data_IF_403822082408
#
_entry.id   IF_403822082408
#
_cell.length_a   1.000
_cell.length_b   1.000
_cell.length_c   1.000
_cell.angle_alpha   90.00
_cell.angle_beta   90.00
_cell.angle_gamma   90.00
#
_symmetry.space_group_name_H-M   'P 1'
#
loop_
_entity.id
_entity.type
_entity.pdbx_description
1 polymer ?
#
# COMPACT_ATOMS: atom_id res chain seq x y z
N UNK A 1 -2.78 23.62 -5.73
CA UNK A 1 -1.24 23.46 -5.59
C UNK A 1 -1.22 23.26 -4.05
N UNK A 2 -0.40 21.77 -3.60
CA UNK A 2 -0.20 21.50 -2.25
C UNK A 2 0.32 22.09 -1.60
N UNK A 3 0.19 22.82 -0.42
CA UNK A 3 1.02 23.86 0.63
C UNK A 3 2.43 22.84 0.86
N UNK A 4 3.28 23.29 1.23
CA UNK A 4 4.62 22.94 1.46
C UNK A 4 5.11 22.84 3.23
N UNK A 5 5.49 22.06 3.87
CA UNK A 5 5.81 21.95 4.84
C UNK A 5 7.31 23.29 4.99
N UNK A 6 8.28 23.52 6.49
CA UNK A 6 9.94 23.83 6.51
C UNK A 6 10.44 23.72 4.81
N UNK A 7 10.54 22.21 5.19
CA UNK A 7 11.60 21.04 4.31
C UNK A 7 11.01 21.54 3.26
N UNK A 8 9.87 21.78 2.52
CA UNK A 8 9.16 21.69 1.28
C UNK A 8 8.53 20.22 1.08
N UNK A 9 8.20 19.41 1.76
CA UNK A 9 7.56 18.29 1.79
C UNK A 9 6.18 18.94 1.47
N UNK A 10 5.42 17.75 0.91
CA UNK A 10 4.00 17.74 0.70
C UNK A 10 2.98 17.51 0.69
N UNK A 11 3.72 15.89 0.71
CA UNK A 11 2.65 14.56 1.10
C UNK A 11 2.97 13.72 2.51
N UNK A 12 2.16 13.48 3.65
CA UNK A 12 2.64 12.57 4.24
C UNK A 12 1.45 10.67 4.20
N UNK A 13 2.94 10.35 4.11
CA UNK A 13 2.21 8.97 3.87
C UNK A 13 2.23 8.46 5.37
N UNK A 14 1.20 7.53 5.79
CA UNK A 14 0.65 7.29 7.12
C UNK A 14 0.80 5.85 6.97
N UNK A 15 1.42 4.51 7.62
CA UNK A 15 1.55 3.30 8.37
C UNK A 15 0.91 3.21 9.64
N UNK A 16 -0.25 2.10 9.20
CA UNK A 16 -0.81 1.58 10.46
C UNK A 16 -0.64 0.29 10.05
N UNK A 17 -0.86 -0.35 11.78
CA UNK A 17 -1.23 -1.63 11.91
C UNK A 17 -2.01 -1.84 12.46
N UNK A 18 -2.90 -2.70 11.67
CA UNK A 18 -4.54 -3.17 11.98
C UNK A 18 -4.00 -4.15 13.31
N UNK A 19 -3.46 -4.60 13.60
CA UNK A 19 -3.16 -5.47 14.99
C UNK A 19 -2.89 -4.70 16.52
N UNK A 20 -1.49 -3.97 16.15
CA UNK A 20 -1.56 -3.21 17.01
C UNK A 20 -1.62 -1.92 17.49
N UNK A 21 -2.52 -0.90 16.30
CA UNK A 21 -2.85 0.10 16.49
C UNK A 21 -1.55 1.04 16.43
N UNK A 22 -0.06 0.55 15.97
CA UNK A 22 0.91 0.90 16.01
C UNK A 22 0.72 2.30 14.33
N UNK A 23 1.10 3.33 15.03
CA UNK A 23 1.07 4.62 13.44
C UNK A 23 2.03 5.23 13.61
N UNK A 24 2.74 5.09 12.55
CA UNK A 24 3.55 6.01 11.79
C UNK A 24 3.42 6.74 10.86
N UNK A 25 4.32 8.31 10.88
CA UNK A 25 4.02 9.19 9.58
C UNK A 25 5.61 9.88 9.13
N UNK A 26 5.31 9.47 7.85
CA UNK A 26 6.79 10.12 7.00
C UNK A 26 6.63 11.39 6.21
N UNK A 27 7.21 12.33 5.80
CA UNK A 27 6.98 13.31 4.92
C UNK A 27 7.61 13.05 3.60
N UNK A 28 6.90 13.61 2.58
CA UNK A 28 7.50 13.27 1.35
C UNK A 28 7.24 14.58 0.53
N UNK A 29 8.13 14.77 0.11
CA UNK A 29 8.17 16.00 -1.20
C UNK A 29 7.59 15.29 -2.70
N UNK A 30 7.82 14.18 -3.07
CA UNK A 30 6.76 13.78 -4.19
C UNK A 30 6.15 12.57 -3.77
N UNK A 31 4.59 11.87 -4.38
CA UNK A 31 3.91 10.87 -4.55
C UNK A 31 4.04 9.79 -4.33
N UNK A 32 5.43 9.59 -5.44
CA UNK A 32 6.07 8.19 -5.82
C UNK A 32 7.31 7.89 -4.94
N UNK A 33 7.60 9.12 -3.87
CA UNK A 33 8.36 8.59 -2.71
C UNK A 33 7.95 7.54 -1.32
N UNK A 34 6.69 7.43 -1.76
CA UNK A 34 5.34 6.10 -1.27
C UNK A 34 6.29 4.69 -0.86
N UNK A 35 6.49 4.15 -2.39
CA UNK A 35 7.50 3.18 -2.18
C UNK A 35 8.82 2.87 -1.58
N UNK A 36 8.95 3.95 -1.49
CA UNK A 36 11.11 3.87 -0.57
C UNK A 36 11.01 4.28 0.34
N UNK A 37 9.75 4.93 1.09
CA UNK A 37 9.37 5.35 2.19
C UNK A 37 8.76 3.62 3.34
N UNK A 38 8.20 3.51 2.55
CA UNK A 38 7.68 1.72 3.16
C UNK A 38 8.81 0.88 2.78
N UNK A 39 9.65 0.75 1.73
CA UNK A 39 10.86 -0.34 1.88
C UNK A 39 11.73 0.09 3.63
N UNK A 40 11.78 1.54 4.16
CA UNK A 40 12.07 1.67 4.98
C UNK A 40 11.74 1.55 6.36
N UNK A 41 10.09 1.39 5.74
CA UNK A 41 9.12 0.88 7.15
C UNK A 41 9.40 -0.54 7.57
N UNK A 42 9.68 -1.10 6.32
CA UNK A 42 9.75 -3.04 6.83
C UNK A 42 11.35 -3.28 7.25
N UNK A 43 12.33 -2.67 6.69
CA UNK A 43 13.12 -2.77 7.37
C UNK A 43 13.14 -2.31 9.16
N UNK A 44 12.83 -0.94 9.26
CA UNK A 44 12.47 -0.58 10.44
C UNK A 44 11.90 -1.48 11.58
N UNK A 45 10.51 -1.85 10.99
CA UNK A 45 9.67 -2.58 12.10
C UNK A 45 10.12 -4.18 11.95
N UNK A 46 10.96 -4.58 11.62
CA UNK A 46 11.36 -5.87 11.94
C UNK A 46 12.76 -5.68 12.46
N UNK A 47 13.43 -4.67 12.49
CA UNK A 47 14.77 -4.38 13.57
C UNK A 47 14.05 -4.16 15.03
N UNK A 48 13.08 -3.64 14.62
CA UNK A 48 12.41 -2.87 15.65
C UNK A 48 11.87 -4.00 16.78
N UNK A 49 10.91 -5.15 15.80
CA UNK A 49 9.77 -5.46 16.87
C UNK A 49 9.81 -6.73 16.29
N UNK A 50 10.66 -7.22 15.74
CA UNK A 50 10.97 -8.61 15.31
C UNK A 50 9.74 -9.05 14.17
N UNK A 51 8.81 -8.19 13.92
CA UNK A 51 7.57 -8.06 13.21
C UNK A 51 7.77 -8.40 11.90
N UNK A 52 7.58 -9.54 10.93
CA UNK A 52 7.50 -9.25 9.38
C UNK A 52 5.87 -8.99 9.06
N UNK A 53 6.03 -7.68 8.02
CA UNK A 53 4.96 -7.54 7.45
C UNK A 53 4.66 -7.98 6.13
N UNK A 54 3.25 -8.99 6.06
CA UNK A 54 2.73 -9.80 5.49
C UNK A 54 2.22 -9.39 4.28
N UNK A 55 1.42 -8.46 4.30
CA UNK A 55 0.25 -7.71 3.85
C UNK A 55 0.80 -6.13 3.64
N UNK A 56 0.64 -5.37 2.96
CA UNK A 56 0.20 -3.91 2.35
C UNK A 56 -1.03 -3.11 1.90
N UNK A 57 -2.11 -2.63 2.92
CA UNK A 57 -2.91 -2.58 1.99
C UNK A 57 -2.94 -0.89 1.85
N UNK A 58 -3.07 -0.43 0.50
CA UNK A 58 -3.32 0.77 0.01
C UNK A 58 -4.73 1.05 -0.27
N UNK A 59 -5.24 2.36 -0.73
CA UNK A 59 -6.42 3.06 -1.62
C UNK A 59 -5.75 2.94 -3.06
N UNK A 60 -6.78 2.74 -3.74
CA UNK A 60 -6.38 2.39 -5.41
C UNK A 60 -6.22 3.58 -6.40
N UNK A 61 -5.73 4.32 -5.43
CA UNK A 61 -5.11 5.76 -6.20
C UNK A 61 -3.73 5.09 -7.64
N UNK A 62 -3.67 5.70 -8.02
CA UNK A 62 -2.83 5.37 -9.07
C UNK A 62 -1.05 6.11 -8.76
N UNK A 63 -1.17 6.78 -8.01
CA UNK A 63 0.24 7.00 -7.08
C UNK A 63 0.60 6.37 -6.43
N UNK A 64 0.08 4.81 -6.55
CA UNK A 64 0.77 3.58 -5.53
C UNK A 64 1.56 3.05 -6.14
N UNK A 65 1.15 2.51 -8.22
CA UNK A 65 1.48 1.84 -8.68
C UNK A 65 2.51 1.03 -8.86
N UNK A 66 3.77 1.63 -8.25
CA UNK A 66 5.34 1.45 -8.19
C UNK A 66 5.14 0.65 -7.07
N UNK A 67 4.16 0.66 -5.78
CA UNK A 67 3.90 -0.43 -5.15
C UNK A 67 4.40 -1.50 -5.37
N UNK A 68 3.75 -2.14 -6.67
CA UNK A 68 3.25 -3.10 -7.39
C UNK A 68 4.75 -3.92 -7.05
N UNK A 69 5.78 -3.32 -7.81
CA UNK A 69 6.42 -4.04 -7.80
C UNK A 69 7.62 -4.01 -6.78
N UNK A 70 7.49 -3.03 -5.74
CA UNK A 70 7.96 -3.08 -4.42
C UNK A 70 7.47 -4.62 -3.53
N UNK A 71 6.14 -4.97 -3.45
CA UNK A 71 5.59 -5.58 -2.66
C UNK A 71 5.82 -7.12 -3.54
N UNK A 72 6.05 -7.31 -5.19
CA UNK A 72 6.75 -8.65 -5.41
C UNK A 72 8.33 -8.73 -5.04
N UNK A 73 8.95 -7.67 -5.04
CA UNK A 73 10.31 -8.35 -4.69
C UNK A 73 10.44 -8.17 -2.89
N UNK A 74 9.53 -7.98 -2.17
CA UNK A 74 9.89 -8.29 -0.76
C UNK A 74 8.98 -9.21 -0.30
N UNK A 75 8.28 -9.89 -0.99
CA UNK A 75 7.35 -10.79 -0.71
C UNK A 75 6.22 -10.56 0.15
N UNK A 76 5.62 -9.47 -0.11
CA UNK A 76 4.57 -8.73 0.67
C UNK A 76 3.34 -8.97 -0.67
N UNK A 77 1.93 -9.34 0.41
CA UNK A 77 0.97 -9.36 -0.24
C UNK A 77 0.14 -7.74 -0.45
N UNK A 78 0.12 -7.20 -1.84
CA UNK A 78 -0.64 -6.03 -2.44
C UNK A 78 -2.12 -6.29 -1.67
N UNK A 79 -2.93 -4.93 -1.27
CA UNK A 79 -4.16 -5.34 -1.10
C UNK A 79 -4.62 -3.28 -1.51
N UNK A 80 -5.60 -3.50 -2.50
CA UNK A 80 -6.53 -2.34 -2.70
C UNK A 80 -7.46 -2.29 -2.28
N UNK A 81 -8.06 -1.34 -1.51
CA UNK A 81 -8.97 -0.91 -1.42
C UNK A 81 -9.98 -0.32 -2.50
N UNK A 82 -11.01 -0.72 -3.11
CA UNK A 82 -12.05 -0.56 -4.14
C UNK A 82 -12.23 -2.03 -4.86
N UNK A 83 -11.39 -2.59 -5.21
CA UNK A 83 -11.25 -3.77 -6.01
C UNK A 83 -12.50 -4.48 -5.37
N UNK A 84 -13.95 -4.82 -5.46
CA UNK A 84 -14.64 -5.84 -5.40
C UNK A 84 -13.98 -7.11 -5.94
N UNK A 85 -14.11 -8.42 -5.43
CA UNK A 85 -13.77 -9.52 -6.64
C UNK A 85 -14.84 -9.12 -7.62
N UNK A 86 -14.45 -9.52 -8.78
CA UNK A 86 -15.16 -9.11 -10.05
C UNK A 86 -15.39 -10.86 -9.55
N UNK A 87 -16.97 -10.83 -9.62
CA UNK A 87 -18.00 -12.57 -9.12
C UNK A 87 -18.06 -12.87 -10.73
N UNK A 88 -16.94 -13.71 -10.97
CA UNK A 88 -16.73 -14.28 -12.46
C UNK A 88 -18.52 -15.12 -12.20
N UNK A 89 -19.45 -14.69 -12.80
CA UNK A 89 -20.60 -15.67 -12.98
C UNK A 89 -20.48 -16.56 -14.31
N UNK A 90 -20.66 -17.57 -13.67
CA UNK A 90 -20.74 -18.47 -14.71
C UNK A 90 -21.96 -18.53 -15.86
N UNK A 91 -21.15 -18.21 -17.16
CA UNK A 91 -22.17 -18.02 -17.99
C UNK A 91 -23.36 -19.14 -18.17
N UNK A 92 -24.35 -18.98 -18.06
CA UNK A 92 -25.90 -19.79 -17.90
C UNK A 92 -25.35 -20.64 -19.82
N UNK A 93 -25.58 -21.86 -19.53
CA UNK A 93 -25.96 -22.68 -20.63
C UNK A 93 -26.96 -22.48 -21.47
N UNK A 94 -27.20 -22.36 -22.30
CA UNK A 94 -28.39 -22.70 -23.61
C UNK A 94 -28.91 -23.87 -23.99
N UNK A 95 -29.49 -24.17 -23.15
CA UNK A 95 -30.25 -25.68 -23.63
C UNK A 95 -31.34 -25.04 -24.96
N UNK A 96 -31.18 -25.58 -26.03
CA UNK A 96 -31.76 -25.40 -26.74
C UNK A 96 -32.80 -27.32 -26.40
N UNK A 97 -34.04 -26.65 -26.62
CA UNK A 97 -34.81 -27.64 -26.96
C UNK A 97 -35.61 -27.81 -28.94
#
# INVERSE_FOLDING_TARGET
MTPKDRLRNRYMVHFIDDKSNYYSVFLARAKDAAAKLFERFLVYFKKKFDCKIHTLRTESGGEYDNVDLFCKRTAVTRQRSGTSPAITSPSAGTAAS
#
